data_IF_695451236212
#
_entry.id   IF_695451236212
#
_cell.length_a   1.000
_cell.length_b   1.000
_cell.length_c   1.000
_cell.angle_alpha   90.00
_cell.angle_beta   90.00
_cell.angle_gamma   90.00
#
_symmetry.space_group_name_H-M   'P 1'
#
loop_
_entity.id
_entity.type
_entity.pdbx_description
1 polymer ?
#
# COMPACT_ATOMS: atom_id res chain seq x y z
N UNK A 1 -15.62 -10.52 -3.55
CA UNK A 1 -14.28 -10.31 -4.30
C UNK A 1 -12.91 -10.02 -3.28
N UNK A 2 -12.22 -10.72 -3.26
CA UNK A 2 -10.91 -10.45 -2.76
C UNK A 2 -9.97 -9.52 -2.85
N UNK A 3 -8.58 -8.82 -2.31
CA UNK A 3 -7.73 -8.37 -2.89
C UNK A 3 -6.85 -8.83 -4.42
N UNK A 4 -6.46 -7.98 -5.32
CA UNK A 4 -5.56 -9.11 -6.27
C UNK A 4 -3.93 -9.46 -5.35
N UNK A 5 -3.85 -10.85 -5.89
CA UNK A 5 -2.86 -11.21 -5.16
C UNK A 5 -1.40 -11.49 -5.34
N UNK A 6 -0.40 -11.10 -5.05
CA UNK A 6 0.90 -10.76 -5.70
C UNK A 6 1.14 -11.53 -6.25
N UNK A 7 2.20 -11.48 -7.00
CA UNK A 7 2.73 -12.39 -8.16
C UNK A 7 3.75 -14.05 -7.20
N UNK A 8 3.91 -14.75 -7.65
CA UNK A 8 5.28 -15.95 -7.12
C UNK A 8 6.43 -15.22 -7.24
N UNK A 9 7.30 -15.53 -6.86
CA UNK A 9 8.77 -15.31 -6.51
C UNK A 9 8.93 -15.30 -7.90
N UNK A 10 8.78 -16.18 -8.77
CA UNK A 10 9.52 -17.10 -9.99
C UNK A 10 9.13 -16.19 -10.95
N UNK A 11 7.58 -15.18 -10.98
CA UNK A 11 6.67 -14.46 -12.15
C UNK A 11 6.91 -13.14 -11.80
N UNK A 12 7.97 -12.29 -10.86
CA UNK A 12 8.14 -11.02 -10.20
C UNK A 12 9.42 -9.99 -10.33
N UNK A 13 9.71 -9.44 -10.42
CA UNK A 13 10.64 -8.46 -9.79
C UNK A 13 10.52 -8.15 -8.76
N UNK A 14 11.20 -8.37 -7.80
CA UNK A 14 11.41 -7.59 -6.51
C UNK A 14 12.46 -6.74 -6.75
N UNK A 15 11.74 -4.98 -6.10
CA UNK A 15 13.17 -3.93 -5.77
C UNK A 15 13.14 -3.67 -4.81
N UNK A 16 14.50 -2.89 -3.82
CA UNK A 16 14.56 -2.71 -3.03
C UNK A 16 14.48 -0.86 -2.74
N UNK A 17 13.79 -0.30 -1.93
CA UNK A 17 13.49 0.63 -1.52
C UNK A 17 14.68 1.73 -1.19
N UNK A 18 15.26 2.61 -1.52
CA UNK A 18 16.08 2.80 -0.69
C UNK A 18 15.66 4.42 -0.10
N UNK A 19 14.93 4.71 -0.66
CA UNK A 19 14.26 5.87 -0.28
C UNK A 19 12.60 6.37 -0.46
N UNK A 20 11.83 6.69 0.13
CA UNK A 20 10.49 7.49 0.42
C UNK A 20 9.94 9.04 0.11
N UNK A 21 10.13 9.24 -1.12
CA UNK A 21 10.43 10.65 -1.61
C UNK A 21 8.83 11.53 -0.94
N UNK A 22 8.02 10.38 -1.08
CA UNK A 22 6.10 11.13 -0.92
C UNK A 22 5.19 9.73 -0.78
N UNK A 23 4.21 10.81 0.48
CA UNK A 23 3.31 9.53 0.38
C UNK A 23 2.61 10.33 0.08
N UNK A 24 1.42 10.08 -1.23
CA UNK A 24 0.32 10.86 -1.78
C UNK A 24 -1.15 10.89 -1.40
N UNK A 25 -1.02 9.44 -1.40
CA UNK A 25 -2.56 8.92 -0.74
C UNK A 25 -1.95 7.42 0.22
N UNK A 26 -2.70 7.15 0.56
CA UNK A 26 -2.64 5.86 1.45
C UNK A 26 -1.91 4.81 0.40
N UNK A 27 -3.16 4.70 -1.06
CA UNK A 27 -3.02 3.92 -1.81
C UNK A 27 -1.70 4.56 -3.01
N UNK A 28 -0.95 5.69 -2.77
CA UNK A 28 0.42 5.88 -3.97
C UNK A 28 1.31 6.60 -3.11
N UNK A 29 2.50 6.09 -3.28
CA UNK A 29 3.83 6.78 -2.73
C UNK A 29 4.67 6.80 -4.18
N UNK A 30 5.54 7.59 -3.57
CA UNK A 30 6.84 8.16 -4.22
C UNK A 30 8.25 7.58 -4.15
N UNK A 31 8.84 6.58 -4.94
CA UNK A 31 9.79 6.44 -4.28
C UNK A 31 10.80 6.46 -4.52
N UNK A 32 12.21 6.06 -4.36
CA UNK A 32 13.30 5.50 -4.98
C UNK A 32 14.03 4.44 -4.81
N UNK A 33 14.07 3.30 -6.20
CA UNK A 33 14.20 2.03 -6.27
C UNK A 33 15.74 1.34 -6.33
N UNK A 34 16.52 0.91 -5.59
CA UNK A 34 17.73 0.31 -6.08
C UNK A 34 17.49 -0.91 -7.51
N UNK A 35 18.43 -0.54 -8.66
CA UNK A 35 18.13 -1.30 -9.26
C UNK A 35 19.50 -2.47 -9.76
N UNK A 36 20.13 -2.11 -8.84
CA UNK A 36 21.62 -2.97 -8.80
C UNK A 36 22.64 -2.17 -9.52
N UNK A 37 23.87 -2.36 -9.35
CA UNK A 37 24.86 -2.25 -10.38
C UNK A 37 24.95 -0.39 -10.02
N UNK A 38 24.27 -0.19 -8.63
CA UNK A 38 24.92 1.32 -8.45
C UNK A 38 23.71 2.18 -9.29
N UNK A 39 22.75 1.19 -10.00
CA UNK A 39 21.47 2.14 -10.78
C UNK A 39 20.42 2.36 -9.64
N UNK A 40 19.63 3.66 -9.61
CA UNK A 40 18.37 4.14 -8.73
C UNK A 40 17.42 4.89 -9.71
N UNK A 41 16.21 4.54 -9.58
CA UNK A 41 15.33 5.05 -10.69
C UNK A 41 13.94 5.60 -9.82
N UNK A 42 13.52 6.66 -9.99
CA UNK A 42 12.23 7.43 -9.37
C UNK A 42 11.08 6.86 -9.60
N UNK A 43 9.87 6.20 -8.94
CA UNK A 43 8.80 5.42 -9.54
C UNK A 43 7.91 6.09 -8.59
N UNK A 44 6.82 6.39 -8.96
CA UNK A 44 5.01 6.32 -8.86
C UNK A 44 4.54 5.25 -8.67
N UNK A 45 4.23 4.84 -7.40
CA UNK A 45 3.75 3.20 -6.86
C UNK A 45 2.33 3.13 -6.66
N UNK A 46 1.35 2.90 -6.99
CA UNK A 46 -0.11 2.17 -6.90
C UNK A 46 0.20 0.74 -6.18
N UNK A 47 -0.06 1.33 -4.90
CA UNK A 47 -0.71 0.07 -3.88
C UNK A 47 -1.43 -1.30 -4.24
N UNK A 48 -1.21 -2.05 -4.79
CA UNK A 48 -1.98 -3.26 -5.81
C UNK A 48 -2.55 -3.59 -4.72
N UNK A 49 -4.13 -4.03 -5.32
CA UNK A 49 -5.25 -4.65 -3.82
C UNK A 49 -5.61 -3.76 -3.44
N UNK A 50 -5.38 -2.53 -3.29
CA UNK A 50 -6.42 -1.67 -2.36
C UNK A 50 -6.94 -0.79 -2.91
N UNK A 51 -7.79 0.05 -2.43
CA UNK A 51 -8.47 1.16 -2.69
C UNK A 51 -8.59 1.92 -0.82
N UNK A 52 -8.26 2.96 -1.25
CA UNK A 52 -8.48 4.04 -0.07
C UNK A 52 -9.61 4.85 -0.31
N UNK A 53 -9.80 6.08 0.90
CA UNK A 53 -10.86 6.67 0.93
C UNK A 53 -10.17 8.02 0.23
N UNK A 54 -10.92 9.10 -0.48
CA UNK A 54 -10.46 10.00 -0.82
C UNK A 54 -9.95 10.84 -0.25
N UNK A 55 -9.02 11.61 0.13
CA UNK A 55 -8.61 12.96 0.61
C UNK A 55 -9.23 14.10 -0.13
N UNK A 56 -8.77 13.96 -1.11
CA UNK A 56 -9.19 15.07 -2.16
C UNK A 56 -10.66 15.36 -2.68
N UNK A 57 -11.63 15.41 -1.25
CA UNK A 57 -13.44 15.44 -1.50
C UNK A 57 -13.93 16.36 -0.39
N UNK A 58 -15.25 16.62 -1.11
CA UNK A 58 -15.78 17.35 0.07
C UNK A 58 -16.75 16.86 1.23
N UNK A 59 -16.82 15.36 0.96
CA UNK A 59 -17.28 14.72 2.07
C UNK A 59 -16.50 14.99 3.20
N UNK A 60 -17.07 15.41 4.08
CA UNK A 60 -16.33 15.07 5.32
C UNK A 60 -15.69 13.87 6.06
N UNK A 61 -16.50 13.05 5.85
CA UNK A 61 -16.31 11.43 5.99
C UNK A 61 -15.20 10.77 5.60
N UNK A 62 -15.36 10.87 4.02
CA UNK A 62 -14.59 10.06 3.15
C UNK A 62 -12.92 11.08 3.36
N UNK A 63 -12.87 12.58 3.54
CA UNK A 63 -12.31 12.70 3.60
C UNK A 63 -11.10 12.91 5.06
N UNK A 64 -11.43 12.63 6.18
CA UNK A 64 -11.09 12.17 7.71
C UNK A 64 -10.50 10.91 7.05
N UNK A 65 -11.24 9.55 6.46
CA UNK A 65 -11.02 8.51 6.66
C UNK A 65 -9.53 8.28 5.17
N UNK A 66 -10.00 9.16 4.55
CA UNK A 66 -8.66 8.92 3.58
C UNK A 66 -7.38 9.65 4.61
N UNK A 67 -7.39 10.56 5.14
CA UNK A 67 -6.04 11.68 5.85
C UNK A 67 -5.71 10.24 6.82
N UNK A 68 -6.62 9.55 7.36
CA UNK A 68 -5.93 8.15 8.22
C UNK A 68 -5.61 7.58 7.39
N UNK A 69 -5.64 6.90 6.17
CA UNK A 69 -5.39 6.13 5.43
C UNK A 69 -3.91 6.76 5.15
N UNK A 70 -3.29 7.76 4.31
CA UNK A 70 -2.59 8.44 3.73
C UNK A 70 -0.90 8.38 5.81
N UNK A 71 -1.78 8.40 6.22
CA UNK A 71 -1.11 8.54 7.98
C UNK A 71 -0.77 7.28 8.47
N UNK A 72 -1.22 6.34 8.45
CA UNK A 72 -1.05 4.78 8.04
C UNK A 72 -0.55 4.67 7.29
N UNK A 73 0.12 4.88 6.42
CA UNK A 73 1.05 4.48 5.20
C UNK A 73 2.12 5.48 5.77
N UNK A 74 2.32 6.35 6.15
CA UNK A 74 3.47 7.05 6.52
C UNK A 74 3.98 6.64 8.05
N UNK A 75 3.43 6.41 8.38
CA UNK A 75 4.06 5.69 10.34
C UNK A 75 4.76 4.31 9.79
N UNK A 76 3.78 3.54 8.76
CA UNK A 76 4.51 2.51 8.57
C UNK A 76 5.71 2.56 7.95
N UNK A 77 5.90 3.20 6.65
CA UNK A 77 7.08 3.39 6.04
C UNK A 77 8.22 4.41 6.97
N UNK A 78 7.72 5.01 7.93
CA UNK A 78 9.14 6.11 8.40
C UNK A 78 9.47 4.86 9.47
N UNK A 79 8.82 4.35 10.00
CA UNK A 79 9.03 3.12 11.03
C UNK A 79 10.14 1.53 10.52
N UNK A 80 9.72 1.90 9.59
CA UNK A 80 10.30 1.17 8.68
C UNK A 80 12.02 1.27 8.16
N UNK A 81 11.69 2.57 7.68
CA UNK A 81 13.01 3.36 7.46
C UNK A 81 14.17 3.46 8.78
N UNK A 82 13.48 4.31 9.93
CA UNK A 82 13.79 4.30 10.92
C UNK A 82 13.92 2.74 11.51
N UNK A 83 14.07 1.71 11.78
CA UNK A 83 14.11 0.58 12.32
C UNK A 83 15.16 0.05 11.53
N UNK A 84 15.82 0.06 10.57
CA UNK A 84 16.89 -0.32 9.28
C UNK A 84 16.51 -1.40 8.85
N UNK A 85 15.12 -1.75 8.44
CA UNK A 85 14.42 -3.12 7.85
C UNK A 85 14.55 -2.65 6.58
N UNK A 86 15.07 -3.49 5.85
CA UNK A 86 14.53 -3.32 4.27
C UNK A 86 12.90 -3.13 3.79
N UNK A 87 12.83 -2.40 3.37
CA UNK A 87 11.49 -2.31 1.97
C UNK A 87 11.27 -2.84 0.71
N UNK A 88 10.85 -3.58 1.03
CA UNK A 88 10.75 -4.29 -0.30
C UNK A 88 9.73 -4.19 -2.03
N UNK A 89 9.38 -3.82 -2.72
CA UNK A 89 8.47 -3.46 -3.57
C UNK A 89 8.51 -4.88 -4.89
N UNK A 90 7.23 -5.63 -4.35
CA UNK A 90 7.59 -6.79 -5.64
C UNK A 90 6.38 -6.34 -6.45
N UNK A 91 6.57 -6.56 -7.58
CA UNK A 91 5.94 -6.23 -8.93
C UNK A 91 5.89 -7.38 -10.12
N UNK A 92 4.87 -7.52 -11.02
CA UNK A 92 5.13 -8.30 -12.22
C UNK A 92 5.93 -8.66 -13.04
N UNK A 93 6.29 -8.89 -13.53
CA UNK A 93 7.21 -9.44 -14.99
C UNK A 93 6.61 -8.44 -15.98
N UNK A 94 5.00 -8.88 -16.32
CA UNK A 94 5.14 -8.49 -17.36
C UNK A 94 3.51 -7.58 -17.16
N UNK A 95 3.37 -6.29 -17.51
CA UNK A 95 1.81 -5.85 -17.23
C UNK A 95 1.64 -5.28 -15.85
N UNK A 96 3.36 -5.14 -15.21
CA UNK A 96 3.20 -4.65 -13.57
C UNK A 96 3.00 -2.92 -13.63
N UNK A 97 2.40 -2.63 -14.82
CA UNK A 97 2.05 -1.16 -14.87
C UNK A 97 0.52 -0.85 -15.28
N UNK A 98 -0.18 -0.10 -14.11
CA UNK A 98 -1.23 0.27 -13.50
C UNK A 98 -1.74 0.99 -14.94
N UNK A 99 -3.30 0.99 -14.38
CA UNK A 99 -4.04 1.70 -15.16
C UNK A 99 -3.76 3.36 -15.95
N UNK A 100 -2.82 4.28 -15.43
CA UNK A 100 -2.63 5.53 -15.93
C UNK A 100 -0.73 5.32 -15.77
N UNK A 101 -0.34 4.44 -16.01
CA UNK A 101 1.24 4.22 -16.22
C UNK A 101 1.64 4.05 -14.97
N UNK A 102 1.30 3.99 -13.62
CA UNK A 102 2.16 4.02 -12.35
C UNK A 102 2.34 2.25 -12.38
N UNK A 103 3.60 2.44 -12.04
CA UNK A 103 3.85 0.51 -11.39
C UNK A 103 2.74 0.41 -10.42
N UNK A 104 2.92 -0.92 -10.33
CA UNK A 104 2.15 -1.98 -9.32
C UNK A 104 2.98 -2.50 -8.56
N UNK A 105 2.52 -2.30 -7.08
CA UNK A 105 3.40 -2.91 -6.05
C UNK A 105 2.85 -3.78 -5.04
N UNK A 106 3.43 -4.22 -4.39
CA UNK A 106 3.14 -5.04 -3.16
C UNK A 106 4.44 -4.79 -2.05
N UNK A 107 3.97 -4.42 -1.08
CA UNK A 107 4.83 -3.53 -0.50
C UNK A 107 5.35 -4.54 0.65
N UNK A 108 6.87 -5.53 1.25
CA UNK A 108 7.22 -5.99 2.15
C UNK A 108 8.10 -5.62 2.91
N UNK A 109 8.10 -5.66 4.16
CA UNK A 109 8.97 -4.99 5.63
C UNK A 109 9.69 -6.73 5.63
N UNK A 110 11.17 -6.48 5.34
CA UNK A 110 12.00 -7.25 5.85
C UNK A 110 11.54 -9.10 5.43
N UNK A 111 11.09 -9.74 6.32
CA UNK A 111 11.42 -11.16 5.67
C UNK A 111 9.67 -11.19 6.23
N UNK A 112 8.87 -10.56 6.00
CA UNK A 112 7.41 -10.39 6.10
C UNK A 112 7.03 -10.95 4.94
N UNK A 113 5.77 -12.01 5.40
CA UNK A 113 5.05 -12.88 4.50
C UNK A 113 3.55 -12.11 4.17
N UNK A 114 3.36 -11.25 5.26
CA UNK A 114 2.33 -10.13 4.86
C UNK A 114 2.06 -8.97 4.21
N UNK A 115 2.11 -8.65 3.32
CA UNK A 115 2.29 -7.21 2.45
C UNK A 115 1.65 -5.93 3.40
N UNK A 116 1.88 -5.08 3.51
CA UNK A 116 1.55 -3.75 3.96
C UNK A 116 0.44 -3.31 3.27
N UNK A 117 0.18 -4.16 2.28
CA UNK A 117 -1.10 -3.78 1.43
C UNK A 117 -2.28 -4.86 2.01
N UNK A 118 -2.19 -6.29 2.21
CA UNK A 118 -3.18 -6.72 3.14
C UNK A 118 -3.26 -6.56 4.63
N UNK A 119 -1.70 -5.44 5.09
CA UNK A 119 -2.20 -5.44 6.68
C UNK A 119 -3.12 -3.71 6.49
N UNK A 120 -2.86 -2.82 5.14
CA UNK A 120 -4.10 -2.07 5.22
C UNK A 120 -5.59 -2.19 5.05
N UNK A 121 -5.62 -3.39 4.78
CA UNK A 121 -7.16 -3.94 4.57
C UNK A 121 -7.55 -4.80 5.89
N UNK A 122 -6.78 -5.44 6.31
CA UNK A 122 -6.89 -6.02 7.91
C UNK A 122 -7.41 -4.92 8.89
N UNK A 123 -6.47 -3.72 8.74
CA UNK A 123 -6.29 -2.90 10.12
C UNK A 123 -7.73 -2.21 9.63
N UNK A 124 -8.37 -2.06 8.33
CA UNK A 124 -9.81 -1.17 7.86
C UNK A 124 -9.26 0.17 7.60
N UNK A 125 -8.24 0.46 7.11
CA UNK A 125 -7.57 1.65 6.25
C UNK A 125 -8.25 1.60 5.00
N UNK A 126 -8.48 0.79 4.47
CA UNK A 126 -8.41 0.28 2.81
C UNK A 126 -9.60 -1.10 2.73
N UNK A 127 -9.78 -0.40 1.62
CA UNK A 127 -11.29 -1.97 0.99
C UNK A 127 -10.24 -2.70 0.06
N UNK A 128 -10.51 -4.11 0.00
CA UNK A 128 -9.77 -4.81 -0.92
C UNK A 128 -10.09 -4.50 -2.68
N UNK A 129 -9.17 -4.38 -3.23
CA UNK A 129 -9.72 -4.02 -4.56
C UNK A 129 -9.33 -4.96 -5.40
N UNK A 130 -9.99 -4.75 -6.95
CA UNK A 130 -9.39 -6.10 -8.02
C UNK A 130 -9.14 -5.62 -9.40
N UNK A 131 -9.48 -4.08 -9.32
CA UNK A 131 -9.36 -3.31 -10.47
C UNK A 131 -10.93 -3.09 -11.05
N UNK A 132 -12.17 -3.53 -10.25
CA UNK A 132 -13.13 -3.66 -10.98
C UNK A 132 -14.06 -2.13 -10.11
N UNK A 133 -15.21 -2.22 -10.19
CA UNK A 133 -15.97 -0.99 -9.65
C UNK A 133 -15.84 -0.62 -8.20
N UNK A 134 -15.45 0.08 -8.03
CA UNK A 134 -15.57 0.99 -6.73
C UNK A 134 -16.13 1.02 -5.38
N UNK A 135 -16.34 -0.11 -4.66
CA UNK A 135 -17.46 0.19 -3.75
C UNK A 135 -16.86 0.59 -2.44
N UNK A 136 -17.66 1.99 -2.20
CA UNK A 136 -17.17 2.76 -1.04
C UNK A 136 -17.79 2.50 0.28
N UNK A 137 -17.58 1.94 1.18
CA UNK A 137 -18.52 1.21 2.68
C UNK A 137 -17.85 1.73 3.87
N UNK A 138 -17.94 2.80 4.05
CA UNK A 138 -16.92 3.91 5.22
C UNK A 138 -17.53 2.89 6.36
N UNK A 139 -18.61 2.80 6.66
CA UNK A 139 -19.22 2.05 8.22
C UNK A 139 -18.33 0.23 8.21
N UNK A 140 -17.88 0.00 6.88
CA UNK A 140 -17.36 -1.49 6.98
C UNK A 140 -15.75 -0.96 7.42
N UNK A 141 -15.36 -0.15 6.99
CA UNK A 141 -14.14 0.64 7.65
C UNK A 141 -13.83 0.52 9.04
N UNK A 142 -14.75 1.50 9.58
CA UNK A 142 -15.21 1.36 10.68
C UNK A 142 -14.93 0.33 11.81
N UNK A 143 -15.95 -0.63 11.17
CA UNK A 143 -16.04 -1.89 11.65
C UNK A 143 -14.73 -2.71 11.98
N UNK A 144 -14.25 -2.85 11.18
CA UNK A 144 -12.96 -3.59 10.86
C UNK A 144 -11.80 -2.93 11.79
N UNK A 145 -11.74 -1.21 12.35
CA UNK A 145 -11.17 -0.89 13.00
C UNK A 145 -11.15 -1.50 13.99
N UNK A 146 -12.97 -0.98 14.83
CA UNK A 146 -12.88 -1.26 16.18
C UNK A 146 -12.72 -2.55 16.55
N UNK A 147 -12.95 -3.55 15.96
CA UNK A 147 -12.58 -5.26 15.98
C UNK A 147 -11.24 -5.63 16.53
N UNK A 148 -10.00 -4.91 15.40
CA UNK A 148 -8.75 -5.01 15.28
C UNK A 148 -7.81 -4.13 16.22
N UNK A 149 -8.65 -2.72 17.14
CA UNK A 149 -8.15 -2.54 17.97
C UNK A 149 -8.59 -3.00 19.48
N UNK A 150 -9.16 -3.60 19.21
CA UNK A 150 -10.08 -5.03 20.18
C UNK A 150 -9.57 -5.90 20.85
N UNK A 151 -8.65 -6.50 19.38
CA UNK A 151 -7.90 -7.42 19.47
C UNK A 151 -6.74 -7.13 20.16
N UNK A 152 -5.89 -6.04 19.70
CA UNK A 152 -4.82 -5.55 20.13
C UNK A 152 -4.68 -5.20 21.41
N UNK A 153 -6.03 -4.29 22.17
CA UNK A 153 -5.80 -4.25 22.98
C UNK A 153 -5.95 -4.99 24.31
N UNK A 154 -6.24 -6.37 24.07
CA UNK A 154 -6.54 -7.68 24.51
C UNK A 154 -5.36 -8.68 24.60
#
# INVERSE_FOLDING_TARGET
>A
MGAMKPPSRKSCYNFRVTKINRVIDGDTIDVTLDLGFSLTKKERVRIAGVDTPEKRTRDKEEKTLGIDATNWMKEKLTETIKGDEELVIRTELVGGVGKYGRLLGWLYVGDATLSLNEQMITEGYAWAYDGGTKQKNFEELREIRRSFGSLVES
#
